data_IF_042995984677
#
_entry.id   IF_042995984677
#
_cell.length_a   1.000
_cell.length_b   1.000
_cell.length_c   1.000
_cell.angle_alpha   90.00
_cell.angle_beta   90.00
_cell.angle_gamma   90.00
#
_symmetry.space_group_name_H-M   'P 1'
#
loop_
_entity.id
_entity.type
_entity.pdbx_description
1 polymer ?
#
# COMPACT_ATOMS: atom_id res chain seq x y z
N UNK A 1 32.14 48.83 4.02
CA UNK A 1 31.24 48.28 5.03
C UNK A 1 30.38 46.81 5.00
N UNK A 2 31.67 45.39 4.96
CA UNK A 2 31.53 44.44 5.97
C UNK A 2 29.99 44.15 6.91
N UNK A 3 29.90 43.47 7.12
CA UNK A 3 28.84 41.88 7.82
C UNK A 3 28.02 41.76 7.19
N UNK A 4 28.02 40.41 6.82
CA UNK A 4 27.56 39.04 7.25
C UNK A 4 26.51 38.78 7.75
N UNK A 5 25.57 37.97 7.19
CA UNK A 5 24.85 37.09 8.10
C UNK A 5 23.59 36.82 7.14
N UNK A 6 23.04 35.31 6.76
CA UNK A 6 23.59 34.34 7.46
C UNK A 6 22.76 33.02 7.03
N UNK A 7 23.48 31.82 7.04
CA UNK A 7 22.76 30.70 6.80
C UNK A 7 21.05 30.66 6.49
N UNK A 8 20.78 30.21 5.93
CA UNK A 8 19.65 29.12 6.25
C UNK A 8 19.12 27.91 5.28
N UNK A 9 19.84 27.17 5.20
CA UNK A 9 19.35 26.17 4.62
C UNK A 9 18.19 25.40 4.86
N UNK A 10 17.07 25.48 4.15
CA UNK A 10 16.05 24.58 4.17
C UNK A 10 16.33 23.05 3.67
N UNK A 11 16.67 22.37 3.96
CA UNK A 11 16.55 20.83 3.73
C UNK A 11 15.37 20.83 4.18
N UNK A 12 14.81 20.62 2.86
CA UNK A 12 13.12 19.99 2.46
C UNK A 12 13.05 18.93 3.03
N UNK A 13 13.21 18.57 3.97
CA UNK A 13 12.74 17.20 4.77
C UNK A 13 11.93 16.37 3.99
N UNK A 14 12.37 15.22 3.28
CA UNK A 14 11.93 14.30 3.08
C UNK A 14 10.83 13.82 4.00
N UNK A 15 9.72 14.10 4.22
CA UNK A 15 8.66 13.75 5.40
C UNK A 15 7.19 13.22 4.18
N UNK A 16 7.62 12.38 3.59
CA UNK A 16 6.05 11.40 2.71
C UNK A 16 6.61 10.30 3.63
N UNK A 17 6.22 10.32 4.79
CA UNK A 17 5.94 9.19 5.96
C UNK A 17 5.58 9.52 6.97
N UNK A 18 4.43 8.40 7.45
CA UNK A 18 4.06 8.45 8.68
C UNK A 18 2.56 9.62 8.62
N UNK A 19 1.42 8.96 7.78
CA UNK A 19 0.06 9.21 8.85
C UNK A 19 -0.60 8.35 8.79
N UNK A 20 -0.08 7.07 8.87
CA UNK A 20 -0.55 5.67 9.22
C UNK A 20 -0.59 5.94 10.70
N UNK A 21 -2.40 6.07 10.94
CA UNK A 21 -2.62 5.91 12.54
C UNK A 21 -2.68 4.52 13.11
N UNK A 22 -2.47 4.03 12.40
CA UNK A 22 -2.66 2.12 12.50
C UNK A 22 -1.39 1.39 10.98
N UNK A 23 -0.77 0.53 12.41
CA UNK A 23 0.19 0.16 11.31
C UNK A 23 -0.18 -1.70 12.15
N UNK A 24 -0.69 -2.87 11.41
CA UNK A 24 -0.76 -3.82 11.78
C UNK A 24 0.71 -4.58 11.66
N UNK A 25 1.20 -5.88 12.80
CA UNK A 25 2.16 -6.17 12.77
C UNK A 25 2.54 -7.49 11.62
N UNK A 26 3.87 -7.33 10.90
CA UNK A 26 4.51 -8.13 9.92
C UNK A 26 3.70 -9.64 10.22
N UNK A 27 3.20 -9.85 9.17
CA UNK A 27 2.90 -11.99 9.64
C UNK A 27 3.72 -12.44 8.11
N UNK A 28 4.78 -13.54 8.47
CA UNK A 28 5.43 -14.15 7.60
C UNK A 28 4.38 -15.03 6.65
N UNK A 29 4.41 -14.50 5.37
CA UNK A 29 3.51 -15.40 3.96
C UNK A 29 4.63 -15.73 3.32
N UNK A 30 4.34 -16.48 2.46
CA UNK A 30 4.74 -17.53 1.34
C UNK A 30 4.63 -16.88 0.15
N UNK A 31 5.62 -16.14 -0.86
CA UNK A 31 5.08 -15.26 -2.15
C UNK A 31 5.45 -15.79 -3.32
N UNK A 32 5.11 -15.21 -4.56
CA UNK A 32 6.01 -15.53 -5.28
C UNK A 32 5.93 -14.19 -6.13
N UNK A 33 7.37 -13.53 -6.60
CA UNK A 33 6.95 -12.01 -7.54
C UNK A 33 7.76 -12.71 -8.48
N UNK A 34 7.44 -11.76 -10.00
CA UNK A 34 7.81 -11.20 -11.05
C UNK A 34 7.42 -9.88 -11.32
N UNK A 35 8.59 -9.80 -11.66
CA UNK A 35 8.82 -8.03 -12.29
C UNK A 35 8.48 -8.60 -13.96
N UNK A 36 7.23 -7.51 -14.29
CA UNK A 36 7.13 -7.91 -15.91
C UNK A 36 7.82 -6.87 -17.04
N UNK A 37 8.20 -5.89 -16.52
CA UNK A 37 9.51 -4.95 -17.32
C UNK A 37 10.41 -5.44 -17.50
N UNK A 38 11.21 -6.30 -16.37
CA UNK A 38 12.27 -7.29 -16.52
C UNK A 38 12.59 -8.34 -18.07
N UNK A 39 13.16 -8.03 -19.07
CA UNK A 39 13.48 -9.32 -20.09
C UNK A 39 13.89 -10.40 -19.08
N UNK A 40 13.48 -11.76 -19.61
CA UNK A 40 13.80 -12.98 -18.82
C UNK A 40 13.20 -12.83 -17.17
N UNK A 41 12.57 -11.94 -16.62
CA UNK A 41 12.36 -12.27 -15.36
C UNK A 41 11.43 -12.98 -15.20
N UNK A 42 11.72 -14.18 -14.05
CA UNK A 42 10.87 -15.51 -13.78
C UNK A 42 10.29 -15.01 -12.19
N UNK A 43 9.13 -15.72 -11.96
CA UNK A 43 8.39 -15.59 -10.64
C UNK A 43 9.67 -16.15 -9.57
N UNK A 44 9.73 -15.82 -8.66
CA UNK A 44 10.31 -16.44 -7.73
C UNK A 44 9.94 -16.30 -6.39
N UNK A 45 9.84 -17.38 -5.76
CA UNK A 45 9.30 -18.16 -4.45
C UNK A 45 9.98 -17.47 -3.08
N UNK A 46 10.07 -16.63 -2.29
CA UNK A 46 10.50 -16.33 -1.37
C UNK A 46 9.30 -16.10 0.20
N UNK A 47 9.96 -15.99 1.58
CA UNK A 47 8.74 -15.32 2.48
C UNK A 47 9.19 -13.83 2.14
N UNK A 48 7.87 -13.41 2.54
CA UNK A 48 7.48 -12.07 2.53
C UNK A 48 6.91 -11.80 4.13
N UNK A 49 7.56 -10.73 4.30
CA UNK A 49 6.14 -9.91 5.37
C UNK A 49 5.49 -9.28 4.85
N UNK A 50 3.68 -9.34 5.63
CA UNK A 50 2.81 -8.67 5.21
C UNK A 50 2.31 -7.77 6.17
N UNK A 51 2.05 -6.47 6.27
CA UNK A 51 1.81 -5.53 6.64
C UNK A 51 0.88 -5.01 6.34
N UNK A 52 -0.38 -4.46 7.03
CA UNK A 52 -1.39 -3.70 6.55
C UNK A 52 -1.54 -1.87 7.70
N UNK A 53 -2.14 -1.28 6.97
CA UNK A 53 -2.52 0.16 7.81
C UNK A 53 -3.28 0.51 7.15
N UNK A 54 -3.91 1.60 7.83
CA UNK A 54 -5.18 2.83 7.97
C UNK A 54 -4.28 3.74 8.44
N UNK A 55 -4.35 5.05 7.72
CA UNK A 55 -4.25 6.18 8.11
C UNK A 55 -5.22 7.38 9.19
N UNK A 56 -5.01 7.98 9.25
CA UNK A 56 -5.79 9.06 10.17
C UNK A 56 -6.92 9.50 9.42
N UNK A 57 -8.04 9.65 10.08
CA UNK A 57 -9.34 9.92 9.17
C UNK A 57 -9.16 11.94 9.49
N UNK A 58 -9.52 12.23 8.31
CA UNK A 58 -9.44 13.77 7.70
C UNK A 58 -10.31 14.19 6.89
N UNK A 59 -10.81 15.48 7.30
CA UNK A 59 -11.84 15.88 6.73
C UNK A 59 -11.92 16.46 5.51
N UNK A 60 -12.25 16.34 4.52
CA UNK A 60 -12.37 17.05 3.33
C UNK A 60 -13.54 17.52 3.10
N UNK A 61 -13.55 19.40 2.92
CA UNK A 61 -14.30 20.01 3.09
C UNK A 61 -15.20 20.10 1.41
N UNK A 62 -14.03 19.71 0.39
CA UNK A 62 -14.76 19.80 -0.93
C UNK A 62 -15.73 18.99 -1.18
N UNK A 63 -15.15 17.60 -0.35
CA UNK A 63 -16.27 16.50 -0.81
C UNK A 63 -17.15 16.54 0.08
N UNK A 64 -17.40 17.21 1.33
CA UNK A 64 -18.01 16.91 2.44
C UNK A 64 -18.26 15.74 3.23
N UNK A 65 -16.82 15.19 3.53
CA UNK A 65 -16.31 14.45 4.18
C UNK A 65 -15.73 13.72 4.89
N UNK A 66 -15.34 12.48 5.18
CA UNK A 66 -14.24 12.71 6.09
C UNK A 66 -13.27 11.47 4.94
N UNK A 67 -11.97 11.08 4.98
CA UNK A 67 -10.97 10.76 3.68
C UNK A 67 -9.91 9.75 4.89
N UNK A 68 -9.67 8.46 4.03
CA UNK A 68 -8.81 7.38 5.00
C UNK A 68 -7.83 6.94 3.87
N UNK A 69 -5.96 7.06 3.93
CA UNK A 69 -5.51 6.21 2.67
C UNK A 69 -5.37 4.88 3.69
N UNK A 70 -5.89 4.05 2.77
CA UNK A 70 -5.75 2.52 3.77
C UNK A 70 -4.61 1.68 2.77
N UNK A 71 -4.34 0.92 2.98
CA UNK A 71 -3.43 -0.26 2.21
C UNK A 71 -2.68 -1.36 2.64
N UNK A 72 -2.34 -2.31 2.32
CA UNK A 72 -1.65 -3.21 3.00
C UNK A 72 -0.21 -3.39 1.54
N UNK A 73 0.62 -3.88 2.60
CA UNK A 73 2.47 -4.21 1.96
C UNK A 73 2.96 -5.61 2.00
N UNK A 74 3.43 -5.95 1.00
CA UNK A 74 4.13 -7.04 0.97
C UNK A 74 5.77 -6.91 0.73
N UNK A 75 6.63 -6.80 1.71
CA UNK A 75 7.78 -6.69 1.93
C UNK A 75 8.64 -8.08 1.55
N UNK A 76 9.46 -7.91 0.17
CA UNK A 76 9.83 -8.88 -0.31
C UNK A 76 11.66 -9.05 -0.04
N UNK A 77 11.75 -10.23 -0.05
CA UNK A 77 14.03 -9.89 0.30
C UNK A 77 14.32 -8.76 -0.93
N UNK A 78 15.18 -8.52 -0.30
CA UNK A 78 15.86 -7.28 -0.96
C UNK A 78 15.52 -6.06 -0.53
N UNK A 79 14.39 -5.89 -0.12
CA UNK A 79 14.06 -4.40 0.67
C UNK A 79 12.79 -3.64 -0.85
N UNK A 80 12.64 -4.54 -1.54
CA UNK A 80 11.24 -4.35 -2.50
C UNK A 80 10.30 -4.23 -1.88
N UNK A 81 9.52 -3.76 -2.13
CA UNK A 81 8.13 -3.69 -1.26
C UNK A 81 6.67 -3.78 -2.28
N UNK A 82 5.70 -4.19 -2.37
CA UNK A 82 4.51 -3.99 -2.86
C UNK A 82 3.44 -4.00 -2.37
N UNK A 83 2.65 -2.18 -2.63
CA UNK A 83 1.73 -1.56 -1.99
C UNK A 83 0.47 -1.93 -2.65
N UNK A 84 -0.72 -2.11 -1.97
CA UNK A 84 -2.08 -2.77 -2.45
C UNK A 84 -2.35 -1.37 -1.76
N UNK A 85 -3.08 -0.07 -2.24
CA UNK A 85 -3.35 1.30 -1.43
C UNK A 85 -4.86 1.53 -2.80
N UNK A 86 -6.11 1.95 -0.96
CA UNK A 86 -7.20 2.82 -1.59
C UNK A 86 -7.79 3.53 -0.76
N UNK A 87 -7.95 4.91 -1.19
CA UNK A 87 -9.19 5.84 -0.66
C UNK A 87 -10.08 5.22 0.20
N UNK A 88 -10.60 5.71 1.50
CA UNK A 88 -11.79 5.64 1.50
C UNK A 88 -12.45 6.98 2.14
N UNK A 89 -14.03 6.77 2.16
CA UNK A 89 -13.98 8.32 2.25
C UNK A 89 -15.49 7.93 3.01
N UNK A 90 -16.17 8.56 3.70
CA UNK A 90 -17.46 8.45 4.27
C UNK A 90 -18.04 9.96 4.42
N UNK A 91 -19.45 10.41 3.67
CA UNK A 91 -19.99 11.34 3.52
C UNK A 91 -20.54 11.84 5.29
N UNK A 92 -20.54 13.04 5.66
CA UNK A 92 -20.39 13.39 7.13
C UNK A 92 -22.30 14.00 6.64
N UNK A 93 -23.19 13.06 7.04
CA UNK A 93 -24.55 13.08 7.15
C UNK A 93 -24.76 13.10 8.41
N UNK A 94 -23.82 13.88 9.31
CA UNK A 94 -24.47 13.83 10.46
C UNK A 94 -23.63 13.06 11.84
N UNK A 95 -22.92 12.05 10.94
CA UNK A 95 -22.23 11.31 12.14
C UNK A 95 -20.70 11.00 11.91
N UNK A 96 -20.12 10.56 13.15
CA UNK A 96 -18.44 11.13 13.21
C UNK A 96 -17.95 9.79 12.60
N UNK A 97 -17.03 9.94 12.57
CA UNK A 97 -15.96 8.77 11.59
C UNK A 97 -15.76 7.52 12.21
N UNK A 98 -15.93 7.27 13.25
CA UNK A 98 -16.33 5.99 13.91
C UNK A 98 -17.67 5.56 13.46
N UNK A 99 -18.60 5.93 13.01
CA UNK A 99 -20.00 5.06 13.23
C UNK A 99 -20.39 5.53 11.90
N UNK A 100 -19.92 6.18 10.76
CA UNK A 100 -20.43 6.13 9.50
C UNK A 100 -19.95 5.25 8.52
N UNK A 101 -20.77 5.62 7.13
CA UNK A 101 -20.41 4.02 6.17
C UNK A 101 -19.45 4.17 5.37
N UNK A 102 -18.57 3.73 5.39
CA UNK A 102 -16.99 4.03 4.57
C UNK A 102 -17.74 3.77 3.12
N UNK A 103 -17.04 4.14 1.96
CA UNK A 103 -16.69 4.06 0.78
C UNK A 103 -15.45 4.06 0.38
N UNK A 104 -15.02 2.73 -0.85
CA UNK A 104 -13.64 2.82 -0.95
C UNK A 104 -13.39 2.81 -2.48
N UNK A 105 -12.40 3.74 -2.84
CA UNK A 105 -11.92 3.85 -4.15
C UNK A 105 -11.37 2.11 -4.41
N UNK A 106 -11.61 1.60 -6.17
CA UNK A 106 -10.45 0.44 -6.36
C UNK A 106 -9.23 0.30 -5.90
N UNK A 107 -8.49 -0.73 -5.04
CA UNK A 107 -7.46 -0.94 -4.78
C UNK A 107 -6.78 -1.03 -6.04
N UNK A 108 -5.46 -0.60 -6.09
CA UNK A 108 -3.99 -0.26 -6.65
C UNK A 108 -3.14 -1.04 -6.42
N UNK A 109 -2.20 -1.90 -7.17
CA UNK A 109 -1.23 -2.61 -6.76
C UNK A 109 0.10 -1.43 -7.33
N UNK A 110 1.12 -0.76 -6.50
CA UNK A 110 1.94 0.22 -6.44
C UNK A 110 1.55 1.44 -7.23
N UNK A 111 0.07 1.83 -7.43
CA UNK A 111 -0.98 3.25 -7.87
C UNK A 111 -1.08 2.70 -9.11
N UNK A 112 -0.88 1.51 -9.71
CA UNK A 112 -1.52 0.59 -10.62
C UNK A 112 -3.02 -0.08 -10.54
N UNK A 113 -3.75 -0.43 -11.53
CA UNK A 113 -4.99 -1.49 -11.24
C UNK A 113 -4.50 -1.98 -11.65
N UNK A 114 -4.72 -3.33 -11.06
CA UNK A 114 -4.41 -4.92 -11.07
C UNK A 114 -5.73 -6.07 -11.29
N UNK A 115 -5.46 -7.34 -11.84
CA UNK A 115 -6.45 -8.26 -11.63
C UNK A 115 -5.99 -9.50 -10.41
N UNK A 116 -6.90 -9.80 -9.53
CA UNK A 116 -6.64 -10.75 -9.06
C UNK A 116 -7.35 -12.13 -9.64
N UNK A 117 -6.44 -13.26 -9.33
CA UNK A 117 -6.88 -14.36 -10.15
C UNK A 117 -6.40 -15.71 -9.07
N UNK A 118 -7.42 -16.72 -8.85
CA UNK A 118 -6.78 -17.82 -8.07
C UNK A 118 -5.97 -18.88 -8.84
N UNK A 119 -5.36 -19.04 -8.39
CA UNK A 119 -4.23 -20.18 -8.83
C UNK A 119 -3.95 -21.53 -8.14
N UNK A 120 -3.79 -22.66 -8.83
CA UNK A 120 -2.87 -23.98 -8.08
C UNK A 120 -1.51 -23.78 -8.69
N UNK A 121 -0.78 -23.91 -7.56
CA UNK A 121 1.00 -23.78 -8.25
C UNK A 121 1.29 -24.83 -7.23
N UNK A 122 1.98 -25.88 -7.29
CA UNK A 122 2.72 -27.27 -7.32
C UNK A 122 1.73 -27.28 -5.79
N UNK A 123 -0.11 -28.02 -6.05
CA UNK A 123 -0.13 -28.21 -5.52
C UNK A 123 -1.28 -27.64 -4.30
N UNK A 124 -0.40 -26.17 -4.14
CA UNK A 124 -1.23 -25.15 -3.39
C UNK A 124 -1.85 -24.09 -3.76
N UNK A 125 -3.15 -23.09 -2.82
CA UNK A 125 -3.75 -22.87 -3.88
C UNK A 125 -2.99 -21.11 -3.69
N UNK A 126 -3.21 -20.26 -3.84
CA UNK A 126 -2.49 -19.06 -4.45
C UNK A 126 -3.47 -17.84 -5.04
N UNK A 127 -3.44 -16.80 -4.47
CA UNK A 127 -4.31 -15.64 -4.43
C UNK A 127 -2.71 -14.68 -5.69
N UNK A 128 -3.19 -14.44 -6.54
CA UNK A 128 -2.32 -13.84 -7.64
C UNK A 128 -2.65 -12.56 -7.92
N UNK A 129 -1.95 -11.53 -7.97
CA UNK A 129 -2.47 -9.81 -7.95
C UNK A 129 -1.71 -9.73 -9.32
N UNK A 130 -2.02 -9.14 -10.48
CA UNK A 130 -1.23 -8.52 -11.51
C UNK A 130 -1.63 -7.70 -12.22
N UNK A 131 -0.55 -6.13 -11.70
CA UNK A 131 -0.51 -5.20 -13.11
C UNK A 131 -0.12 -5.59 -14.17
N UNK A 132 0.32 -4.17 -14.80
CA UNK A 132 1.23 -3.86 -15.93
C UNK A 132 2.75 -4.18 -15.66
N UNK A 133 2.81 -4.23 -15.01
CA UNK A 133 4.65 -4.10 -14.49
C UNK A 133 4.98 -5.13 -13.99
N UNK A 134 4.02 -6.02 -12.70
CA UNK A 134 4.20 -6.83 -12.14
C UNK A 134 3.38 -8.11 -11.66
N UNK A 135 3.19 -9.12 -11.20
CA UNK A 135 3.00 -9.93 -10.75
C UNK A 135 3.26 -10.31 -8.95
N UNK A 136 2.43 -10.48 -7.83
CA UNK A 136 2.71 -11.36 -6.95
C UNK A 136 1.77 -12.19 -6.45
N UNK A 137 2.30 -13.08 -6.34
CA UNK A 137 1.71 -14.41 -5.72
C UNK A 137 1.68 -14.64 -4.07
N UNK A 138 0.64 -14.50 -3.72
CA UNK A 138 0.78 -15.27 -1.98
C UNK A 138 -0.19 -16.32 -1.87
N UNK A 139 0.55 -17.22 -1.09
CA UNK A 139 0.42 -18.60 -1.10
C UNK A 139 -1.13 -18.39 -0.13
N UNK A 140 -2.36 -19.07 0.10
CA UNK A 140 -3.43 -18.97 1.19
C UNK A 140 -2.35 -19.98 2.48
N UNK A 141 -3.23 -19.07 3.48
CA UNK A 141 -2.90 -19.72 5.11
C UNK A 141 -3.81 -20.97 4.62
N UNK A 142 -3.39 -21.99 4.99
CA UNK A 142 -3.98 -23.67 5.40
C UNK A 142 -5.02 -23.34 6.52
#
# INVERSE_FOLDING_TARGET
MKMKKLFLTLFFLSAASAHASHVYEDIDRICTYQDLTAQNSRPKQSVCGWSQWESSHVYDKQRGGYMAGNGEAYRLPGGKTVTFSYEAFMKSEGSGPEIGKWTHSPKQMNGRAYRTTQRQIQGKHWTCHRSATEELCVQAAF
#
